data_IF_214019324525
#
_entry.id   IF_214019324525
#
_cell.length_a   1.000
_cell.length_b   1.000
_cell.length_c   1.000
_cell.angle_alpha   90.00
_cell.angle_beta   90.00
_cell.angle_gamma   90.00
#
_symmetry.space_group_name_H-M   'P 1'
#
loop_
_entity.id
_entity.type
_entity.pdbx_description
1 polymer ?
#
# COMPACT_ATOMS: atom_id res chain seq x y z
N UNK A 1 -10.79 16.96 21.63
CA UNK A 1 -12.38 16.68 21.89
C UNK A 1 -12.80 17.37 20.79
N UNK A 2 -14.15 17.51 20.53
CA UNK A 2 -14.64 17.60 19.11
C UNK A 2 -14.54 19.45 19.35
N UNK A 3 -14.66 20.38 20.24
CA UNK A 3 -14.34 21.39 19.50
C UNK A 3 -13.15 21.73 18.90
N UNK A 4 -12.09 20.87 19.14
CA UNK A 4 -10.89 21.42 18.43
C UNK A 4 -10.95 20.77 17.17
N UNK A 5 -11.26 19.74 16.70
CA UNK A 5 -11.45 19.11 15.66
C UNK A 5 -12.52 20.05 14.98
N UNK A 6 -13.43 21.05 15.12
CA UNK A 6 -14.11 21.92 14.57
C UNK A 6 -13.88 23.03 13.87
N UNK A 7 -12.68 23.34 15.20
CA UNK A 7 -11.82 24.71 14.69
C UNK A 7 -10.77 24.44 13.66
N UNK A 8 -10.36 23.09 13.51
CA UNK A 8 -9.30 23.15 12.86
C UNK A 8 -10.18 22.91 11.50
N UNK A 9 -11.55 22.17 11.48
CA UNK A 9 -12.09 22.27 9.79
C UNK A 9 -12.76 23.89 9.77
N UNK A 10 -12.67 24.55 10.27
CA UNK A 10 -13.28 25.88 10.25
C UNK A 10 -12.19 26.93 9.72
N UNK A 11 -11.11 26.24 9.95
CA UNK A 11 -9.39 26.57 9.71
C UNK A 11 -9.34 26.06 8.32
N UNK A 12 -9.28 24.77 8.31
CA UNK A 12 -8.80 24.30 7.18
C UNK A 12 -9.71 24.00 5.70
N UNK A 13 -10.78 24.13 6.01
CA UNK A 13 -12.18 23.98 5.16
C UNK A 13 -12.00 24.97 3.62
N UNK A 14 -10.99 25.32 3.42
CA UNK A 14 -10.69 26.38 1.92
C UNK A 14 -10.51 25.22 0.95
N UNK A 15 -10.98 25.81 -0.23
CA UNK A 15 -10.48 24.87 -1.77
C UNK A 15 -9.08 24.60 -1.96
N UNK A 16 -8.32 25.92 -1.53
CA UNK A 16 -6.71 25.95 -1.26
C UNK A 16 -6.03 24.76 -1.07
N UNK A 17 -6.50 23.81 0.09
CA UNK A 17 -5.98 22.71 0.89
C UNK A 17 -6.33 22.09 -0.11
N UNK A 18 -5.48 20.63 -0.67
CA UNK A 18 -5.53 19.54 -1.72
C UNK A 18 -5.97 18.17 -0.38
N UNK A 19 -5.55 18.11 0.54
CA UNK A 19 -5.10 17.20 1.61
C UNK A 19 -4.96 17.81 3.37
N UNK A 20 -5.48 17.66 4.14
CA UNK A 20 -5.43 18.32 5.75
C UNK A 20 -5.17 16.91 6.77
N UNK A 21 -4.43 17.54 7.56
CA UNK A 21 -3.24 16.47 8.16
C UNK A 21 -3.98 16.74 9.86
N UNK A 22 -4.62 16.04 10.83
CA UNK A 22 -4.16 16.26 11.72
C UNK A 22 -3.25 15.41 12.49
N UNK A 23 -2.90 15.67 13.82
CA UNK A 23 -1.74 15.12 14.22
C UNK A 23 -2.02 14.75 15.87
N UNK A 24 -1.98 14.25 16.78
CA UNK A 24 -1.86 13.79 17.81
C UNK A 24 -1.63 13.23 19.01
N UNK A 25 -0.82 13.39 20.10
CA UNK A 25 -0.16 12.16 20.55
C UNK A 25 -0.75 11.39 21.58
N UNK A 26 -2.13 11.21 20.85
CA UNK A 26 -2.91 10.11 21.92
C UNK A 26 -3.73 8.72 21.02
N UNK A 27 -3.68 7.76 21.39
CA UNK A 27 -4.97 6.79 20.65
C UNK A 27 -6.10 6.92 20.60
N UNK A 28 -6.24 7.89 22.03
CA UNK A 28 -7.89 7.60 22.06
C UNK A 28 -8.85 8.63 21.68
N UNK A 29 -9.17 8.22 20.56
CA UNK A 29 -10.17 8.80 20.00
C UNK A 29 -11.79 8.30 20.09
N UNK A 30 -13.40 9.43 20.74
CA UNK A 30 -14.30 9.24 21.03
C UNK A 30 -14.64 8.84 19.14
N UNK A 31 -15.98 8.00 19.23
CA UNK A 31 -16.85 7.40 17.87
C UNK A 31 -17.20 9.13 17.19
N UNK A 32 -17.74 10.28 18.05
CA UNK A 32 -18.11 11.32 17.38
C UNK A 32 -16.76 12.16 16.91
N UNK A 33 -15.83 12.00 17.28
CA UNK A 33 -14.42 12.35 16.46
C UNK A 33 -13.74 11.70 15.31
N UNK A 34 -13.97 10.67 15.60
CA UNK A 34 -13.85 9.65 13.91
C UNK A 34 -15.28 9.84 12.97
N UNK A 35 -16.22 9.91 13.07
CA UNK A 35 -17.20 10.09 12.65
C UNK A 35 -17.33 11.63 12.15
N UNK A 36 -16.92 12.59 13.00
CA UNK A 36 -16.16 14.15 12.06
C UNK A 36 -15.32 13.92 11.66
N UNK A 37 -14.24 13.24 11.22
CA UNK A 37 -13.21 13.25 10.20
C UNK A 37 -13.70 12.20 9.12
N UNK A 38 -14.34 11.38 8.85
CA UNK A 38 -14.96 10.46 8.22
C UNK A 38 -15.78 11.72 7.01
N UNK A 39 -15.81 10.93 5.91
CA UNK A 39 -16.33 12.13 4.51
C UNK A 39 -15.87 13.22 4.11
N UNK A 40 -14.77 13.87 4.92
CA UNK A 40 -14.18 15.12 4.50
C UNK A 40 -14.03 15.56 3.42
N UNK A 41 -14.49 16.84 3.10
CA UNK A 41 -13.47 17.03 1.39
C UNK A 41 -12.95 18.48 1.64
N UNK A 42 -11.98 18.33 1.62
CA UNK A 42 -11.01 17.64 1.43
C UNK A 42 -10.39 16.73 2.66
N UNK A 43 -10.00 15.24 1.79
CA UNK A 43 -9.90 14.49 3.09
C UNK A 43 -8.77 14.98 4.41
N UNK A 44 -9.35 14.16 5.37
CA UNK A 44 -8.27 14.43 6.64
C UNK A 44 -7.65 13.15 6.99
N UNK A 45 -6.77 13.14 7.07
CA UNK A 45 -5.42 12.33 7.25
C UNK A 45 -5.14 12.67 8.86
N UNK A 46 -5.21 11.26 9.61
CA UNK A 46 -4.81 11.37 10.69
C UNK A 46 -3.85 10.37 11.45
N UNK A 47 -2.82 11.34 11.86
CA UNK A 47 -1.69 11.04 12.67
C UNK A 47 -2.13 10.34 13.79
N UNK A 48 -2.04 9.99 14.40
CA UNK A 48 -1.40 9.58 15.89
C UNK A 48 -0.35 9.14 16.86
N UNK A 49 -0.44 8.58 18.11
CA UNK A 49 0.79 8.04 18.84
C UNK A 49 1.67 7.09 18.09
N UNK A 50 0.05 6.09 17.67
CA UNK A 50 0.47 4.67 16.79
C UNK A 50 1.66 5.20 15.93
N UNK A 51 1.20 5.82 15.03
CA UNK A 51 2.01 6.02 13.70
C UNK A 51 3.28 6.97 14.48
N UNK A 52 2.99 7.70 15.05
CA UNK A 52 4.19 8.68 15.17
C UNK A 52 5.65 7.27 15.86
N UNK A 53 5.28 6.50 16.96
CA UNK A 53 5.86 5.42 17.63
C UNK A 53 6.76 4.28 16.16
N UNK A 54 5.35 4.33 15.38
CA UNK A 54 6.06 3.42 14.45
C UNK A 54 6.33 3.80 13.08
N UNK A 55 6.67 5.12 13.58
CA UNK A 55 7.09 5.89 12.01
C UNK A 55 8.70 5.95 12.08
N UNK A 56 9.61 6.32 11.43
CA UNK A 56 11.16 6.12 10.98
C UNK A 56 12.02 6.75 11.79
N UNK A 57 11.43 7.76 12.62
CA UNK A 57 12.24 8.33 13.25
C UNK A 57 12.70 7.76 14.52
N UNK A 58 13.83 7.84 15.35
CA UNK A 58 14.80 7.09 16.35
C UNK A 58 13.95 8.41 17.52
N UNK A 59 12.90 8.91 18.26
CA UNK A 59 12.61 9.19 19.32
C UNK A 59 13.63 9.15 20.32
N UNK A 60 14.10 8.62 20.74
CA UNK A 60 14.93 8.33 21.94
C UNK A 60 16.21 9.53 21.36
N UNK A 61 16.83 9.37 20.34
CA UNK A 61 17.82 10.29 19.76
C UNK A 61 17.27 12.17 19.08
N UNK A 62 16.20 11.94 19.51
CA UNK A 62 14.90 13.38 18.72
C UNK A 62 15.97 14.28 19.89
N UNK A 63 16.46 15.43 18.90
CA UNK A 63 16.76 16.76 19.50
C UNK A 63 16.10 17.97 18.82
N UNK A 64 15.37 18.83 19.17
CA UNK A 64 15.08 19.94 18.61
C UNK A 64 15.79 20.84 18.25
N UNK A 65 15.63 21.45 16.64
CA UNK A 65 16.45 21.70 16.17
C UNK A 65 17.64 21.17 15.54
N UNK A 66 17.70 19.46 15.37
CA UNK A 66 18.50 19.28 15.01
C UNK A 66 17.84 18.17 13.53
N UNK A 67 18.51 17.87 12.53
CA UNK A 67 17.84 16.95 11.38
C UNK A 67 17.41 15.59 12.51
N UNK A 68 16.04 14.92 12.45
CA UNK A 68 15.69 13.82 13.28
C UNK A 68 16.90 12.25 12.40
N UNK A 69 17.18 11.68 13.87
CA UNK A 69 17.72 10.15 12.99
C UNK A 69 16.65 9.53 13.05
N UNK A 70 17.23 8.44 11.91
CA UNK A 70 15.95 7.21 11.32
C UNK A 70 16.81 6.39 11.94
N UNK A 71 15.49 5.72 12.14
CA UNK A 71 15.80 4.06 13.06
C UNK A 71 16.53 3.41 11.90
N UNK A 72 17.40 2.49 12.30
CA UNK A 72 18.38 1.50 11.17
C UNK A 72 17.38 0.41 10.42
N UNK A 73 17.68 0.32 9.27
CA UNK A 73 16.02 -0.43 8.32
C UNK A 73 17.04 -1.74 9.42
N UNK A 74 15.92 -2.57 8.51
CA UNK A 74 15.99 -4.16 9.10
C UNK A 74 16.79 -5.05 7.89
N UNK A 75 17.69 -5.88 8.89
CA UNK A 75 18.41 -7.00 8.05
C UNK A 75 17.32 -8.43 7.96
N UNK A 76 17.92 -8.94 6.57
CA UNK A 76 17.34 -10.34 6.10
C UNK A 76 17.80 -11.05 7.48
N UNK A 77 16.63 -12.07 7.80
CA UNK A 77 17.25 -13.22 8.28
C UNK A 77 17.69 -14.70 7.71
N UNK A 78 18.46 -15.44 8.47
CA UNK A 78 19.07 -16.60 7.38
C UNK A 78 18.19 -17.11 6.09
N UNK A 79 16.64 -17.30 6.62
CA UNK A 79 15.55 -18.12 6.17
C UNK A 79 15.40 -17.06 4.95
N UNK A 80 15.44 -15.87 5.10
CA UNK A 80 14.98 -14.98 4.10
C UNK A 80 15.44 -14.42 3.31
N UNK A 81 17.48 -14.29 3.53
CA UNK A 81 18.08 -14.54 2.76
C UNK A 81 18.03 -15.99 1.30
N UNK A 82 18.19 -17.19 2.11
CA UNK A 82 17.85 -18.53 1.62
C UNK A 82 17.09 -18.24 0.16
N UNK A 83 15.35 -17.79 0.77
CA UNK A 83 14.23 -17.80 0.05
C UNK A 83 14.65 -16.39 -1.20
N UNK A 84 15.41 -15.47 -1.02
CA UNK A 84 15.57 -14.11 -1.67
C UNK A 84 16.66 -14.87 -2.99
N UNK A 85 17.67 -16.09 -2.15
CA UNK A 85 18.61 -16.04 -3.65
C UNK A 85 18.14 -17.59 -4.36
N UNK A 86 16.95 -18.41 -3.74
CA UNK A 86 16.03 -19.12 -4.59
C UNK A 86 14.99 -18.78 -5.60
N UNK A 87 14.84 -17.45 -5.18
CA UNK A 87 13.82 -16.96 -6.10
C UNK A 87 14.78 -16.35 -7.12
N UNK A 88 15.59 -15.86 -7.04
CA UNK A 88 16.97 -15.14 -8.04
C UNK A 88 17.05 -16.39 -9.30
N UNK A 89 17.75 -17.31 -8.66
CA UNK A 89 18.33 -18.62 -9.41
C UNK A 89 17.54 -19.26 -10.06
N UNK A 90 15.81 -19.23 -9.35
CA UNK A 90 14.58 -19.79 -10.24
C UNK A 90 14.47 -19.02 -11.68
N UNK A 91 14.91 -17.27 -11.07
CA UNK A 91 14.13 -16.71 -12.25
C UNK A 91 15.44 -17.03 -13.69
N UNK A 92 16.27 -17.41 -13.46
CA UNK A 92 17.51 -17.95 -14.59
C UNK A 92 17.03 -18.70 -15.26
N UNK A 93 15.78 -19.61 -15.24
CA UNK A 93 15.12 -21.03 -15.51
C UNK A 93 13.63 -21.11 -16.00
N UNK A 94 12.78 -19.52 -15.70
CA UNK A 94 11.86 -19.58 -15.57
C UNK A 94 10.97 -18.03 -15.49
N UNK A 95 10.26 -17.62 -16.19
CA UNK A 95 9.56 -16.60 -15.83
C UNK A 95 9.05 -16.27 -15.07
N UNK A 96 8.61 -17.42 -14.03
CA UNK A 96 7.81 -17.47 -12.97
C UNK A 96 7.67 -18.18 -12.04
N UNK A 97 7.74 -17.67 -10.40
CA UNK A 97 7.82 -19.12 -9.36
C UNK A 97 6.94 -18.82 -8.50
N UNK A 98 6.74 -19.88 -7.49
CA UNK A 98 5.87 -19.85 -5.97
C UNK A 98 6.89 -19.94 -5.21
N UNK A 99 6.97 -18.80 -4.30
CA UNK A 99 7.26 -18.54 -2.94
C UNK A 99 6.56 -18.77 -1.66
N UNK A 100 6.70 -19.96 -0.93
CA UNK A 100 6.07 -20.33 0.23
C UNK A 100 6.89 -20.34 1.64
N UNK A 101 6.05 -19.11 2.13
CA UNK A 101 7.21 -18.82 3.19
C UNK A 101 5.62 -19.04 4.65
N UNK A 102 5.77 -19.11 5.56
CA UNK A 102 5.10 -19.14 6.77
C UNK A 102 4.77 -18.43 7.07
N UNK A 103 3.59 -17.74 7.99
CA UNK A 103 3.01 -16.59 8.43
C UNK A 103 3.67 -15.80 9.58
N UNK A 104 4.11 -14.59 9.85
CA UNK A 104 4.78 -13.85 10.71
C UNK A 104 6.15 -13.96 10.04
N UNK A 105 7.27 -14.58 9.01
CA UNK A 105 8.08 -14.80 9.30
C UNK A 105 8.48 -13.64 7.93
N UNK A 106 7.97 -12.74 7.56
CA UNK A 106 8.06 -11.31 7.31
C UNK A 106 8.27 -11.53 5.78
N UNK A 107 7.20 -12.01 5.16
CA UNK A 107 6.51 -12.02 2.92
C UNK A 107 7.30 -11.14 2.80
N UNK A 108 6.16 -9.60 3.54
CA UNK A 108 6.56 -8.29 3.14
C UNK A 108 7.62 -7.79 2.71
N UNK A 109 8.60 -8.14 3.61
CA UNK A 109 10.25 -7.39 3.80
C UNK A 109 10.51 -8.39 2.66
N UNK A 110 10.83 -9.68 2.71
CA UNK A 110 11.57 -10.53 1.95
C UNK A 110 10.67 -10.24 0.35
N UNK A 111 9.92 -9.78 0.20
CA UNK A 111 9.21 -9.67 -1.44
C UNK A 111 9.78 -8.67 -1.83
N UNK A 112 10.09 -7.24 -0.97
CA UNK A 112 10.84 -5.96 -1.10
C UNK A 112 12.16 -6.24 -1.32
N UNK A 113 12.69 -6.97 -0.87
CA UNK A 113 14.42 -7.69 -0.80
C UNK A 113 14.79 -8.39 -2.54
N UNK A 114 13.25 -9.14 -2.55
CA UNK A 114 13.40 -9.89 -4.02
C UNK A 114 13.17 -8.87 -5.16
N UNK A 115 12.16 -7.72 -5.06
CA UNK A 115 12.20 -6.89 -5.89
C UNK A 115 13.14 -5.77 -6.25
N UNK A 116 13.78 -5.48 -5.41
CA UNK A 116 15.28 -5.08 -5.12
C UNK A 116 16.28 -5.53 -6.14
N UNK A 117 16.45 -6.97 -6.00
CA UNK A 117 17.78 -7.74 -6.54
C UNK A 117 17.11 -7.57 -8.09
N UNK A 118 16.02 -7.88 -8.12
CA UNK A 118 15.03 -8.50 -9.75
C UNK A 118 14.98 -7.08 -10.70
N UNK A 119 14.34 -6.60 -9.81
CA UNK A 119 14.11 -5.22 -10.95
C UNK A 119 15.04 -4.14 -10.64
N UNK A 120 14.82 -3.52 -9.44
CA UNK A 120 15.61 -2.48 -9.09
C UNK A 120 15.23 -1.01 -9.91
N UNK A 121 16.46 -0.41 -9.64
CA UNK A 121 16.42 1.17 -10.50
C UNK A 121 15.63 0.90 -12.07
N UNK A 122 15.03 2.38 -12.33
CA UNK A 122 14.23 2.77 -13.42
C UNK A 122 13.36 1.31 -14.00
N UNK A 123 12.91 0.45 -13.08
CA UNK A 123 11.85 -0.57 -13.10
C UNK A 123 10.56 -0.24 -12.40
N UNK A 124 9.59 -0.59 -13.12
CA UNK A 124 8.03 -0.80 -12.80
C UNK A 124 7.66 -1.70 -11.78
N UNK A 125 7.42 -1.88 -10.77
CA UNK A 125 7.14 -3.43 -10.15
C UNK A 125 5.65 -3.26 -10.00
N UNK A 126 4.64 -4.13 -9.81
CA UNK A 126 3.29 -4.63 -9.31
C UNK A 126 3.00 -5.44 -8.22
N UNK A 127 3.25 -4.93 -7.30
CA UNK A 127 2.57 -5.58 -6.27
C UNK A 127 1.39 -5.61 -5.66
N UNK A 128 0.54 -7.06 -5.97
CA UNK A 128 -0.76 -7.34 -5.65
C UNK A 128 -1.10 -8.12 -4.02
N UNK A 129 -2.35 -7.09 -3.76
CA UNK A 129 -2.66 -7.60 -2.25
C UNK A 129 -4.01 -8.17 -2.15
N UNK A 130 -4.92 -8.90 -1.27
CA UNK A 130 -6.28 -9.46 -1.23
C UNK A 130 -7.15 -8.06 -0.63
N UNK A 131 -6.41 -7.38 0.55
CA UNK A 131 -7.17 -6.37 0.60
C UNK A 131 -6.74 -4.63 0.81
N UNK A 132 -7.33 -3.66 1.11
CA UNK A 132 -6.75 -2.57 1.59
C UNK A 132 -5.95 -2.44 2.50
N UNK A 133 -6.18 -2.91 3.76
CA UNK A 133 -5.38 -2.85 4.91
C UNK A 133 -4.09 -3.72 4.28
N UNK A 134 -4.15 -5.11 3.92
CA UNK A 134 -2.42 -5.25 3.27
C UNK A 134 -2.04 -4.15 2.52
N UNK A 135 -2.73 -3.76 1.49
CA UNK A 135 -2.31 -2.56 0.42
C UNK A 135 -1.58 -1.39 1.29
N UNK A 136 -2.30 -0.69 2.59
CA UNK A 136 -1.54 -0.08 3.03
C UNK A 136 -0.48 -0.72 4.22
N UNK A 137 -0.05 -1.51 4.23
CA UNK A 137 0.46 -2.28 5.68
C UNK A 137 1.84 -2.61 4.66
N UNK A 138 1.99 -2.67 3.27
CA UNK A 138 2.90 -3.07 2.26
C UNK A 138 3.65 -2.14 1.75
N UNK A 139 2.56 -1.35 1.66
CA UNK A 139 3.34 -0.10 1.19
C UNK A 139 3.86 0.81 2.02
N UNK A 140 3.48 1.12 2.89
CA UNK A 140 4.00 1.63 4.54
C UNK A 140 6.05 0.82 4.56
N UNK A 141 5.62 -0.68 5.24
CA UNK A 141 6.97 -1.38 5.03
C UNK A 141 7.69 -1.15 4.18
N UNK A 142 7.61 -1.40 2.53
CA UNK A 142 8.37 -1.19 1.29
C UNK A 142 8.94 0.20 1.40
N UNK A 143 7.93 1.50 1.79
CA UNK A 143 8.80 2.82 1.99
C UNK A 143 9.66 2.93 2.71
N UNK A 144 9.17 2.41 3.88
CA UNK A 144 10.34 2.45 5.45
C UNK A 144 11.08 1.26 4.98
N UNK A 145 11.82 0.32 4.58
CA UNK A 145 12.37 -0.47 4.38
C UNK A 145 13.43 -0.49 3.07
N UNK A 146 12.79 0.22 2.27
CA UNK A 146 13.26 0.14 0.81
C UNK A 146 14.93 0.70 0.82
N UNK A 147 16.38 -0.52 0.39
CA UNK A 147 17.39 0.38 -0.16
C UNK A 147 17.72 1.31 -1.01
N UNK A 148 16.52 1.42 -2.06
CA UNK A 148 16.67 1.72 -3.09
C UNK A 148 15.18 2.81 -2.90
N UNK A 149 15.63 4.17 -3.73
CA UNK A 149 14.35 5.21 -3.32
C UNK A 149 13.44 5.02 -4.59
N UNK A 150 11.97 4.82 -3.47
CA UNK A 150 11.01 4.41 -4.21
C UNK A 150 10.00 5.75 -4.86
N UNK A 151 9.21 5.21 -5.95
CA UNK A 151 7.70 5.90 -6.67
C UNK A 151 6.67 4.94 -6.30
N UNK A 152 5.75 5.63 -5.15
CA UNK A 152 4.86 4.60 -4.87
C UNK A 152 3.41 4.90 -5.74
N UNK A 153 2.43 4.11 -5.72
CA UNK A 153 1.53 4.46 -6.33
C UNK A 153 0.89 3.21 -6.06
N UNK A 154 -0.71 3.94 -5.32
CA UNK A 154 -1.81 2.89 -4.85
C UNK A 154 -2.75 3.05 -5.81
N UNK A 155 -3.63 1.96 -6.26
CA UNK A 155 -5.07 1.77 -6.74
C UNK A 155 -5.28 1.05 -5.84
N UNK A 156 -7.24 1.15 -6.21
CA UNK A 156 -7.84 0.62 -5.55
C UNK A 156 -9.01 0.55 -6.80
N UNK A 157 -10.35 -0.17 -6.51
CA UNK A 157 -11.22 -0.43 -7.22
C UNK A 157 -13.02 0.75 -6.79
N UNK A 158 -13.53 1.26 -7.86
CA UNK A 158 -14.36 1.83 -7.18
C UNK A 158 -15.52 0.89 -5.91
N UNK A 159 -15.21 -0.33 -6.46
CA UNK A 159 -16.24 -1.19 -5.72
C UNK A 159 -15.64 -1.74 -4.18
N UNK A 160 -14.65 -0.91 -4.27
CA UNK A 160 -13.90 -1.11 -2.67
C UNK A 160 -14.39 0.10 -2.21
N UNK A 161 -14.71 1.16 -2.84
CA UNK A 161 -14.75 2.14 -1.79
C UNK A 161 -16.75 2.46 -1.78
N UNK A 162 -16.66 2.48 -0.56
CA UNK A 162 -18.08 2.57 -0.10
C UNK A 162 -18.97 1.75 0.15
N UNK A 163 -18.54 0.16 0.40
CA UNK A 163 -19.33 -1.06 0.54
C UNK A 163 -19.57 -1.02 2.39
N UNK A 164 -20.25 -0.85 3.23
CA UNK A 164 -20.74 -1.75 3.91
C UNK A 164 -21.01 -3.17 3.90
N UNK A 165 -20.11 -3.59 4.54
CA UNK A 165 -20.42 -5.24 4.33
C UNK A 165 -21.40 -5.60 5.53
N UNK A 166 -22.48 -6.19 5.41
CA UNK A 166 -23.19 -6.86 6.91
C UNK A 166 -22.56 -7.55 7.69
N UNK A 167 -22.79 -7.95 8.56
CA UNK A 167 -22.35 -8.35 9.71
C UNK A 167 -22.13 -9.96 9.65
N UNK A 168 -20.80 -9.87 9.41
CA UNK A 168 -20.43 -11.79 9.46
C UNK A 168 -18.90 -11.56 10.14
N UNK A 169 -19.35 -12.92 11.15
CA UNK A 169 -17.96 -12.87 12.37
C UNK A 169 -16.38 -12.68 11.33
N UNK A 170 -15.74 -11.83 11.36
CA UNK A 170 -14.33 -11.82 11.73
C UNK A 170 -13.35 -10.80 11.72
N UNK A 171 -12.81 -10.30 12.71
CA UNK A 171 -12.31 -9.14 12.68
C UNK A 171 -11.77 -8.26 11.90
N UNK A 172 -12.87 -8.26 10.55
CA UNK A 172 -11.82 -7.18 9.58
C UNK A 172 -12.00 -5.27 9.73
N UNK A 173 -10.86 -4.90 10.38
CA UNK A 173 -10.93 -3.59 10.35
C UNK A 173 -11.41 -3.09 9.03
N UNK A 174 -12.32 -2.42 8.74
CA UNK A 174 -12.70 -1.66 7.47
C UNK A 174 -11.99 -0.42 7.25
N UNK A 175 -10.88 -0.85 6.51
CA UNK A 175 -9.99 0.73 6.00
C UNK A 175 -10.57 0.70 4.97
N UNK A 176 -10.62 2.49 4.69
CA UNK A 176 -11.59 3.60 4.05
C UNK A 176 -10.11 3.40 3.29
N UNK A 177 -10.75 3.70 1.65
CA UNK A 177 -9.48 4.81 0.79
C UNK A 177 -8.72 5.88 1.46
N UNK A 178 -9.74 6.67 1.92
CA UNK A 178 -9.70 7.50 2.50
C UNK A 178 -8.66 7.75 3.59
N UNK A 179 -8.65 6.83 4.03
CA UNK A 179 -7.67 6.23 5.47
C UNK A 179 -6.45 5.48 4.95
N UNK A 180 -6.11 5.87 3.84
CA UNK A 180 -4.72 5.30 3.27
C UNK A 180 -3.67 6.34 3.38
N UNK A 181 -2.64 6.14 3.88
CA UNK A 181 -1.47 6.99 3.75
C UNK A 181 -1.02 7.28 2.66
N UNK A 182 -1.44 6.82 1.47
CA UNK A 182 -1.27 7.66 0.24
C UNK A 182 -2.45 7.66 -0.16
N UNK A 183 -2.08 8.82 -1.20
CA UNK A 183 -3.73 9.17 -2.24
C UNK A 183 -3.98 7.49 -3.23
N UNK A 184 -4.60 6.75 -3.23
CA UNK A 184 -4.96 6.11 -4.41
C UNK A 184 -5.79 6.43 -4.98
N UNK A 185 -5.92 5.89 -6.50
CA UNK A 185 -6.53 5.89 -7.56
C UNK A 185 -7.37 5.33 -8.09
N UNK A 186 -8.52 5.48 -8.48
CA UNK A 186 -9.48 4.21 -8.94
C UNK A 186 -9.21 4.65 -10.90
N UNK A 187 -9.13 5.70 -11.20
CA UNK A 187 -8.91 6.10 -12.24
C UNK A 187 -7.47 5.85 -13.18
N UNK A 188 -8.11 5.16 -14.54
CA UNK A 188 -6.60 4.42 -14.81
C UNK A 188 -5.98 5.64 -16.30
N UNK A 189 -6.52 6.40 -16.42
CA UNK A 189 -5.85 7.75 -17.05
C UNK A 189 -5.08 8.20 -16.34
N UNK A 190 -5.04 8.77 -15.06
CA UNK A 190 -4.90 9.14 -13.89
C UNK A 190 -3.65 8.17 -13.42
N UNK A 191 -3.41 7.10 -13.39
CA UNK A 191 -2.25 6.41 -12.78
C UNK A 191 -1.25 6.40 -14.25
N UNK A 192 -1.71 6.39 -15.21
CA UNK A 192 -0.68 6.16 -16.58
C UNK A 192 0.10 7.28 -16.34
N UNK A 193 -0.61 8.71 -16.09
CA UNK A 193 -0.17 9.99 -16.30
C UNK A 193 1.01 9.94 -15.47
N UNK A 194 0.73 9.77 -13.97
CA UNK A 194 1.53 9.69 -13.05
C UNK A 194 2.90 8.80 -12.83
N UNK A 195 2.47 8.02 -13.24
CA UNK A 195 3.88 6.60 -13.51
C UNK A 195 4.46 7.53 -14.25
N UNK A 196 4.16 7.27 -15.42
CA UNK A 196 4.87 8.21 -16.69
C UNK A 196 5.80 9.09 -16.06
N UNK A 197 5.01 10.45 -15.15
CA UNK A 197 5.11 11.42 -14.91
C UNK A 197 6.74 11.27 -13.94
N UNK A 198 6.56 10.25 -12.91
CA UNK A 198 7.22 10.42 -11.73
C UNK A 198 8.65 9.68 -12.28
N UNK A 199 8.28 8.18 -12.97
CA UNK A 199 8.97 7.27 -13.53
C UNK A 199 10.35 7.26 -13.58
N UNK A 200 11.75 7.04 -13.29
CA UNK A 200 12.90 7.41 -13.16
C UNK A 200 13.98 6.53 -13.38
N UNK A 201 15.02 7.19 -13.46
CA UNK A 201 16.71 6.41 -13.14
C UNK A 201 16.81 5.56 -12.08
N UNK A 202 16.36 6.56 -11.19
CA UNK A 202 17.15 6.71 -10.10
C UNK A 202 16.19 6.07 -8.80
N UNK A 203 15.31 5.79 -9.29
CA UNK A 203 13.58 5.20 -8.57
C UNK A 203 13.47 3.48 -8.91
N UNK A 204 12.82 2.85 -8.27
CA UNK A 204 11.83 1.84 -8.59
C UNK A 204 10.76 2.29 -8.09
N UNK A 205 9.95 2.36 -9.23
CA UNK A 205 8.62 2.36 -9.61
C UNK A 205 7.38 1.24 -9.04
N UNK A 206 6.67 1.60 -8.37
CA UNK A 206 5.87 0.52 -7.62
C UNK A 206 4.54 0.58 -7.14
N UNK A 207 3.99 -0.09 -8.09
CA UNK A 207 2.22 -0.20 -7.90
C UNK A 207 1.87 -1.22 -6.86
N UNK A 208 1.21 -0.25 -6.17
CA UNK A 208 0.40 -1.19 -5.24
C UNK A 208 -1.17 -1.38 -5.34
N UNK A 209 -1.66 -2.52 -5.87
CA UNK A 209 -2.94 -2.87 -6.02
C UNK A 209 -3.61 -4.14 -5.12
N UNK A 210 -4.67 -3.84 -5.15
CA UNK A 210 -5.66 -4.65 -5.14
C UNK A 210 -5.71 -6.33 -5.90
N UNK A 211 -6.50 -7.35 -5.97
CA UNK A 211 -6.94 -7.90 -6.98
C UNK A 211 -7.66 -7.35 -7.31
N UNK A 212 -8.55 -7.03 -6.80
CA UNK A 212 -10.50 -6.53 -7.42
C UNK A 212 -10.10 -5.31 -8.85
N UNK A 213 -8.63 -4.47 -8.43
CA UNK A 213 -8.22 -3.60 -9.16
C UNK A 213 -7.68 -4.25 -10.57
N UNK A 214 -7.22 -5.05 -10.90
CA UNK A 214 -7.00 -5.65 -12.29
C UNK A 214 -7.31 -4.90 -13.32
N UNK A 215 -8.49 -4.40 -13.16
CA UNK A 215 -9.18 -3.83 -14.42
C UNK A 215 -8.87 -2.33 -14.69
N UNK A 216 -8.12 -1.79 -13.64
CA UNK A 216 -8.20 -0.34 -13.95
C UNK A 216 -6.64 -0.33 -14.23
N UNK A 217 -5.89 -1.32 -13.98
CA UNK A 217 -3.93 -1.58 -14.09
C UNK A 217 -4.28 -1.89 -15.75
N UNK A 218 -5.26 -2.98 -16.24
CA UNK A 218 -5.85 -3.73 -17.87
C UNK A 218 -5.81 -2.69 -18.43
N UNK A 219 -6.86 -1.33 -18.12
CA UNK A 219 -6.95 -0.23 -19.04
C UNK A 219 -6.17 1.12 -18.60
N UNK A 220 -4.76 1.48 -17.61
CA UNK A 220 -4.07 2.09 -17.82
C UNK A 220 -3.29 1.60 -18.98
N UNK A 221 -3.16 0.27 -19.20
CA UNK A 221 -1.82 -0.09 -19.87
C UNK A 221 -2.28 0.24 -21.67
N UNK A 222 -3.76 -0.47 -21.94
CA UNK A 222 -4.18 -0.52 -23.22
C UNK A 222 -4.57 0.81 -23.26
N UNK A 223 -4.89 1.84 -23.01
CA UNK A 223 -6.07 2.74 -23.44
C UNK A 223 -5.08 4.05 -23.04
N UNK A 224 -4.67 4.15 -21.96
CA UNK A 224 -3.74 5.42 -21.65
C UNK A 224 -2.07 4.77 -21.85
N UNK A 225 -0.92 3.86 -22.01
CA UNK A 225 -0.23 3.82 -22.53
C UNK A 225 0.78 3.66 -21.17
N UNK A 226 0.22 2.96 -20.11
CA UNK A 226 1.13 2.80 -18.89
C UNK A 226 2.18 1.77 -19.62
N UNK A 227 2.99 2.27 -18.86
CA UNK A 227 4.48 1.35 -19.47
C UNK A 227 4.49 -0.04 -18.84
N UNK A 228 5.18 -0.98 -19.60
CA UNK A 228 5.63 -2.24 -19.47
C UNK A 228 5.72 -2.58 -17.64
N UNK A 229 5.35 -3.54 -16.93
CA UNK A 229 6.07 -4.09 -15.43
C UNK A 229 6.47 -5.10 -16.02
N UNK A 230 7.69 -4.49 -15.11
CA UNK A 230 9.07 -5.71 -15.07
C UNK A 230 8.97 -7.28 -14.41
N UNK A 231 8.16 -6.63 -13.03
CA UNK A 231 8.38 -7.77 -12.36
C UNK A 231 6.74 -7.36 -11.40
N UNK A 232 6.00 -8.89 -11.44
CA UNK A 232 4.72 -8.82 -10.51
C UNK A 232 5.01 -9.79 -9.42
N UNK A 233 4.55 -9.26 -8.40
CA UNK A 233 4.48 -9.76 -7.21
C UNK A 233 2.95 -9.84 -6.70
N UNK A 234 2.49 -11.18 -6.45
CA UNK A 234 1.36 -11.80 -5.56
C UNK A 234 1.15 -11.85 -4.75
N UNK A 235 1.00 -11.41 -3.29
CA UNK A 235 0.72 -11.87 -2.00
C UNK A 235 -0.34 -12.22 -2.02
N UNK A 236 -0.69 -13.57 -1.03
CA UNK A 236 -1.63 -14.70 -0.41
C UNK A 236 -2.43 -15.35 -1.99
N UNK A 237 -1.47 -15.61 -3.09
CA UNK A 237 -1.82 -15.53 -4.19
C UNK A 237 -2.53 -17.09 -3.83
N UNK A 238 -2.84 -18.08 -2.85
CA UNK A 238 -3.64 -18.55 -2.59
C UNK A 238 -5.31 -18.17 -2.94
N UNK A 239 -5.32 -17.09 -2.67
CA UNK A 239 -6.78 -16.23 -3.13
C UNK A 239 -7.20 -16.50 -4.56
N UNK A 240 -6.53 -16.11 -5.49
CA UNK A 240 -6.45 -15.99 -6.89
C UNK A 240 -7.10 -17.34 -7.16
N UNK A 241 -6.14 -18.63 -6.80
CA UNK A 241 -6.29 -20.39 -7.57
C UNK A 241 -8.16 -19.95 -7.13
N UNK A 242 -9.31 -19.94 -7.89
CA UNK A 242 -10.69 -19.78 -7.84
C UNK A 242 -10.77 -21.50 -6.48
N UNK A 243 -11.29 -21.27 -5.62
CA UNK A 243 -11.52 -22.99 -5.06
C UNK A 243 -13.52 -22.73 -5.54
N UNK A 244 -13.47 -23.42 -6.91
CA UNK A 244 -15.14 -23.70 -7.11
C UNK A 244 -16.05 -23.93 -6.35
N UNK A 245 -16.48 -23.07 -5.60
CA UNK A 245 -17.83 -23.26 -4.75
C UNK A 245 -18.41 -24.14 -5.87
N UNK A 246 -18.64 -25.40 -5.45
CA UNK A 246 -19.62 -26.04 -6.34
C UNK A 246 -21.37 -25.53 -6.72
N UNK A 247 -21.51 -24.27 -5.96
CA UNK A 247 -22.87 -23.67 -6.01
C UNK A 247 -23.18 -22.37 -6.41
N UNK A 248 -22.03 -21.80 -7.43
CA UNK A 248 -22.52 -20.32 -8.27
C UNK A 248 -21.80 -20.44 -9.30
N UNK A 249 -22.55 -20.72 -10.89
CA UNK A 249 -22.11 -20.44 -12.11
C UNK A 249 -21.61 -19.33 -12.32
N UNK A 250 -20.65 -18.37 -11.32
CA UNK A 250 -20.02 -17.38 -11.79
C UNK A 250 -18.37 -17.84 -11.15
N UNK A 251 -18.10 -18.19 -12.68
CA UNK A 251 -16.04 -18.14 -12.81
C UNK A 251 -15.98 -16.68 -12.13
N UNK A 252 -14.98 -16.75 -11.02
CA UNK A 252 -14.38 -16.03 -10.11
C UNK A 252 -13.52 -15.14 -11.04
N UNK A 253 -13.83 -13.75 -11.27
CA UNK A 253 -13.12 -12.57 -12.00
C UNK A 253 -11.59 -12.94 -11.88
N UNK A 254 -10.90 -13.72 -10.89
CA UNK A 254 -9.65 -14.33 -10.63
C UNK A 254 -9.08 -14.69 -11.27
N UNK A 255 -10.03 -15.74 -12.38
CA UNK A 255 -9.47 -16.37 -13.48
C UNK A 255 -9.43 -16.59 -14.79
N UNK A 256 -9.46 -15.09 -14.89
CA UNK A 256 -9.57 -15.12 -16.67
C UNK A 256 -8.20 -14.47 -17.07
#
# INVERSE_FOLDING_TARGET
RKADIDSFFTASGKICFAQRIIVTTTNDWSENAEAALADQQPPVYKIDLHDLENSQIDWSLYQPSAPPALKSKKKLWPHQQSAKTNVALGFRESDRGKLIMACGTGKTFTSLKIAEELAGKDKLVLFLVPSLNLLSQSLTEWTQESAIPLHSFAVCSDAEVGKKRGKSDDDIVETFVHELRYPATTNAARLAYEVKKRHDAQHMSVIFSTYHSLDVLSRAQKEHGLPAIDLVICDEAHRTTGATFEDDDKESNFVR
#
